data_IF_466965061987
#
_entry.id   IF_466965061987
#
_cell.length_a   1.000
_cell.length_b   1.000
_cell.length_c   1.000
_cell.angle_alpha   90.00
_cell.angle_beta   90.00
_cell.angle_gamma   90.00
#
_symmetry.space_group_name_H-M   'P 1'
#
loop_
_entity.id
_entity.type
_entity.pdbx_description
1 polymer ?
#
# COMPACT_ATOMS: atom_id res chain seq x y z
N UNK A 1 -1.08 -15.29 6.85
CA UNK A 1 -2.44 -14.09 5.40
C UNK A 1 -2.57 -13.54 6.46
N UNK A 2 -3.21 -12.87 6.04
CA UNK A 2 -3.93 -11.17 6.86
C UNK A 2 -4.83 -10.78 5.16
N UNK A 3 -6.11 -10.46 5.78
CA UNK A 3 -7.06 -9.54 5.09
C UNK A 3 -6.65 -8.14 5.45
N UNK A 4 -6.53 -7.13 4.51
CA UNK A 4 -6.39 -6.08 4.63
C UNK A 4 -6.95 -5.01 3.52
N UNK A 5 -7.76 -4.09 4.57
CA UNK A 5 -8.42 -3.50 3.14
C UNK A 5 -7.66 -2.26 2.79
N UNK A 6 -7.54 -2.18 1.18
CA UNK A 6 -6.96 -0.46 0.95
C UNK A 6 -7.57 -0.04 -0.01
N UNK A 7 -7.26 1.24 -0.26
CA UNK A 7 -7.47 1.83 -1.43
C UNK A 7 -6.99 2.36 -2.31
N UNK A 8 -7.73 2.23 -3.97
CA UNK A 8 -7.21 1.75 -4.85
C UNK A 8 -6.88 3.52 -5.29
N UNK A 9 -5.56 4.11 -5.74
CA UNK A 9 -4.84 5.45 -5.42
C UNK A 9 -4.33 5.71 -6.33
N UNK A 10 -3.99 6.17 -7.73
CA UNK A 10 -3.57 6.46 -8.76
C UNK A 10 -2.81 7.80 -8.43
N UNK A 11 -3.09 8.37 -7.57
CA UNK A 11 -2.84 10.16 -7.00
C UNK A 11 -1.24 9.67 -6.36
N UNK A 12 -1.25 7.94 -5.32
CA UNK A 12 -0.15 7.48 -4.70
C UNK A 12 0.90 7.23 -5.56
N UNK A 13 1.97 8.01 -5.47
CA UNK A 13 3.31 6.98 -5.78
C UNK A 13 4.01 5.62 -5.44
N UNK A 14 3.63 5.27 -4.67
CA UNK A 14 3.53 3.96 -3.16
C UNK A 14 2.77 3.56 -2.81
N UNK A 15 2.68 2.48 -3.17
CA UNK A 15 1.92 1.18 -2.09
C UNK A 15 2.58 1.73 -0.19
N UNK A 16 1.30 1.78 0.49
CA UNK A 16 1.35 2.13 1.81
C UNK A 16 0.82 1.75 2.86
N UNK A 17 0.62 1.21 4.19
CA UNK A 17 0.41 0.04 4.96
C UNK A 17 0.50 0.57 6.37
N UNK A 18 -0.33 0.00 7.13
CA UNK A 18 0.02 0.42 8.78
C UNK A 18 0.92 -0.38 8.94
N UNK A 19 2.28 -0.05 9.94
CA UNK A 19 3.15 -0.51 10.72
C UNK A 19 2.76 -1.83 11.36
N UNK A 20 1.52 -2.11 11.82
CA UNK A 20 0.78 -3.03 12.54
C UNK A 20 0.66 -3.80 11.44
N UNK A 21 0.50 -4.14 9.88
CA UNK A 21 0.59 -4.84 9.51
C UNK A 21 1.79 -5.84 9.19
N UNK A 22 2.44 -5.05 9.34
CA UNK A 22 4.36 -5.73 9.60
C UNK A 22 4.55 -6.45 10.72
N UNK A 23 3.91 -5.98 11.59
CA UNK A 23 4.19 -6.85 13.51
C UNK A 23 3.54 -8.12 12.90
N UNK A 24 2.27 -7.79 12.51
CA UNK A 24 1.43 -9.30 12.15
C UNK A 24 1.58 -9.90 11.23
N UNK A 25 2.43 -9.70 10.27
CA UNK A 25 3.38 -10.74 9.14
C UNK A 25 5.20 -10.80 9.64
N UNK A 26 5.07 -10.66 11.11
CA UNK A 26 6.40 -10.61 11.85
C UNK A 26 7.60 -10.15 11.25
N UNK A 27 7.53 -9.08 10.07
CA UNK A 27 8.28 -8.10 9.75
C UNK A 27 9.06 -7.60 10.92
N UNK A 28 10.59 -7.12 10.57
CA UNK A 28 11.21 -6.00 11.92
C UNK A 28 11.04 -5.14 10.46
N UNK A 29 10.07 -4.20 10.71
CA UNK A 29 9.78 -2.87 10.73
C UNK A 29 11.62 -2.12 10.16
N UNK A 30 12.03 -2.17 10.97
CA UNK A 30 13.43 -1.60 10.96
C UNK A 30 14.35 -1.69 10.08
N UNK A 31 14.30 -2.98 9.71
CA UNK A 31 15.23 -3.98 8.85
C UNK A 31 15.24 -3.04 7.02
N UNK A 32 13.73 -2.94 7.20
CA UNK A 32 13.39 -2.11 6.02
C UNK A 32 14.34 -0.35 5.75
N UNK A 33 14.43 -0.26 4.29
CA UNK A 33 14.82 0.83 3.93
C UNK A 33 13.53 2.37 4.48
N UNK A 34 14.63 3.06 5.27
CA UNK A 34 13.38 4.19 5.50
C UNK A 34 13.75 5.11 4.51
N UNK A 35 12.14 5.44 4.33
CA UNK A 35 12.13 6.83 3.32
C UNK A 35 11.29 7.71 3.68
N UNK A 36 11.22 9.09 3.35
CA UNK A 36 10.34 10.52 3.44
C UNK A 36 9.01 9.39 2.41
N UNK A 37 7.94 10.02 3.56
CA UNK A 37 6.53 10.06 2.35
C UNK A 37 5.86 11.22 2.83
N UNK A 38 5.29 11.44 1.68
CA UNK A 38 4.76 13.34 1.49
C UNK A 38 3.88 12.85 0.87
N UNK A 39 2.59 13.70 1.80
CA UNK A 39 1.19 14.13 1.17
C UNK A 39 0.87 15.44 0.41
N UNK A 40 -0.65 16.22 0.33
CA UNK A 40 -0.32 17.52 -0.53
C UNK A 40 -0.51 18.29 0.61
N UNK A 41 -1.03 17.58 1.99
CA UNK A 41 -0.22 18.66 3.35
C UNK A 41 1.24 19.05 3.75
N UNK A 42 1.97 18.03 2.91
CA UNK A 42 3.71 18.49 3.02
C UNK A 42 4.18 18.01 4.33
N UNK A 43 3.55 18.13 5.24
CA UNK A 43 4.00 17.36 6.73
C UNK A 43 4.26 15.72 6.41
N UNK A 44 5.88 16.09 5.96
CA UNK A 44 6.08 14.32 5.91
C UNK A 44 6.77 13.21 7.07
N UNK A 45 5.95 11.98 6.30
CA UNK A 45 6.03 10.96 7.63
C UNK A 45 7.32 10.05 7.04
N UNK A 46 7.13 9.12 7.81
CA UNK A 46 8.57 8.13 7.67
C UNK A 46 7.91 6.58 7.54
N UNK A 47 8.18 6.36 6.09
CA UNK A 47 8.03 4.75 5.96
C UNK A 47 9.18 4.00 6.36
N UNK A 48 9.14 2.84 5.92
CA UNK A 48 9.93 1.49 5.65
C UNK A 48 9.73 0.33 4.96
N UNK A 49 10.89 0.56 3.78
CA UNK A 49 9.87 -0.19 2.51
C UNK A 49 10.52 -1.83 3.00
N UNK A 50 9.55 -2.67 2.49
CA UNK A 50 10.16 -3.54 2.56
C UNK A 50 9.21 -4.47 1.79
N UNK A 51 10.15 -5.57 1.11
CA UNK A 51 9.49 -6.61 -0.48
C UNK A 51 8.56 -7.25 0.24
N UNK A 52 7.45 -7.49 -0.21
CA UNK A 52 6.23 -8.61 0.55
C UNK A 52 5.77 -9.53 -1.04
N UNK A 53 4.62 -10.00 -0.64
CA UNK A 53 3.91 -11.06 -1.43
C UNK A 53 2.39 -10.68 -0.85
N UNK A 54 2.08 -10.09 -1.99
CA UNK A 54 0.58 -9.67 -2.00
C UNK A 54 -0.32 -10.74 -3.00
N UNK A 55 -1.47 -10.81 -2.06
CA UNK A 55 -2.45 -11.43 -3.40
C UNK A 55 -3.72 -10.43 -3.47
N UNK A 56 -3.88 -10.12 -5.05
CA UNK A 56 -5.33 -9.58 -5.16
C UNK A 56 -5.70 -10.47 -6.63
N UNK A 57 -6.68 -10.18 -6.50
CA UNK A 57 -7.71 -11.13 -7.77
C UNK A 57 -7.02 -12.43 -8.02
N UNK A 58 -6.88 -13.32 -7.17
CA UNK A 58 -6.61 -14.36 -7.20
C UNK A 58 -4.27 -14.43 -7.50
N UNK A 59 -4.08 -13.61 -8.19
CA UNK A 59 -2.89 -13.20 -8.76
C UNK A 59 -1.72 -12.94 -7.25
N UNK A 60 -0.72 -13.82 -7.42
CA UNK A 60 0.52 -13.36 -6.28
C UNK A 60 1.30 -12.81 -6.87
N UNK A 61 2.11 -11.97 -6.35
CA UNK A 61 3.36 -11.22 -7.09
C UNK A 61 3.87 -10.53 -5.23
N UNK A 62 5.30 -10.11 -5.66
CA UNK A 62 6.05 -9.70 -4.58
C UNK A 62 6.07 -8.16 -5.28
N UNK A 63 5.90 -7.25 -4.25
CA UNK A 63 6.15 -6.27 -4.70
C UNK A 63 6.97 -5.30 -3.06
N UNK A 64 7.22 -4.35 -3.66
CA UNK A 64 7.66 -2.95 -2.51
C UNK A 64 6.50 -2.72 -1.99
N UNK A 65 6.29 -2.20 -0.66
CA UNK A 65 5.07 -1.78 0.02
C UNK A 65 5.86 -0.37 1.16
N UNK A 66 5.46 0.41 1.75
CA UNK A 66 6.09 1.17 3.09
C UNK A 66 5.09 1.33 4.19
N UNK A 67 5.82 0.27 5.45
CA UNK A 67 5.01 0.39 6.45
C UNK A 67 5.39 1.73 7.19
N UNK A 68 4.29 2.71 7.69
CA UNK A 68 4.42 3.37 8.41
C UNK A 68 3.71 3.29 9.54
N UNK A 69 4.28 3.77 10.93
CA UNK A 69 3.39 4.24 12.27
C UNK A 69 2.91 6.25 12.53
N UNK A 70 2.85 6.13 10.67
CA UNK A 70 2.49 7.81 11.24
C UNK A 70 1.33 7.84 10.44
N UNK A 71 0.91 6.89 9.75
CA UNK A 71 -0.32 6.62 9.45
C UNK A 71 -1.68 6.67 10.50
N UNK A 72 -3.01 7.35 9.82
CA UNK A 72 -4.08 6.76 10.77
C UNK A 72 -4.03 5.37 11.37
N UNK A 73 -3.74 4.63 12.67
CA UNK A 73 -4.09 3.52 13.18
C UNK A 73 -5.09 2.90 12.57
N UNK A 74 -5.16 1.28 12.16
CA UNK A 74 -6.54 0.45 11.80
C UNK A 74 -7.09 1.62 10.52
N UNK A 75 -6.36 2.35 9.26
CA UNK A 75 -6.51 3.18 8.41
C UNK A 75 -6.71 1.93 7.66
N UNK A 76 -7.49 2.14 6.21
CA UNK A 76 -7.09 1.28 4.96
C UNK A 76 -5.34 2.15 4.54
N UNK A 77 -5.40 0.64 4.25
CA UNK A 77 -3.92 0.59 3.12
C UNK A 77 -4.51 1.63 2.01
N UNK A 78 -2.77 2.13 1.32
CA UNK A 78 -3.25 2.70 -0.40
C UNK A 78 -2.39 1.60 -1.02
N UNK A 79 -2.67 1.30 -1.96
CA UNK A 79 -2.72 0.87 -3.13
C UNK A 79 -2.26 2.19 -4.28
N UNK A 80 -0.74 2.48 -4.41
CA UNK A 80 -0.46 3.41 -5.41
C UNK A 80 0.34 2.55 -6.94
N UNK A 81 0.80 3.71 -7.77
CA UNK A 81 0.91 3.20 -8.94
C UNK A 81 2.53 1.99 -9.05
N UNK A 82 3.49 2.57 -8.32
CA UNK A 82 4.29 1.54 -7.81
C UNK A 82 4.33 0.60 -7.14
N UNK A 83 4.47 -0.89 -7.50
CA UNK A 83 4.17 -2.04 -7.20
C UNK A 83 2.59 -2.52 -7.07
N UNK A 84 1.40 -1.88 -7.19
CA UNK A 84 0.31 -2.24 -7.36
C UNK A 84 -0.02 -1.60 -9.07
N UNK A 85 -0.16 -0.32 -9.46
CA UNK A 85 -0.28 -0.55 -10.94
C UNK A 85 0.60 -1.03 -11.82
N UNK A 86 1.45 -1.36 -11.38
CA UNK A 86 2.72 -2.12 -12.40
C UNK A 86 2.24 -3.48 -12.50
N UNK A 87 1.59 -3.71 -11.57
CA UNK A 87 1.04 -5.39 -11.85
C UNK A 87 -0.73 -5.26 -12.36
N UNK A 88 -1.69 -4.41 -12.30
CA UNK A 88 -2.97 -4.92 -12.42
C UNK A 88 -3.20 -3.17 -13.47
N UNK A 89 -3.92 -3.74 -14.39
CA UNK A 89 -4.46 -2.52 -15.33
C UNK A 89 -6.12 -2.36 -14.14
N UNK A 90 -6.33 -1.11 -13.60
CA UNK A 90 -7.93 -0.50 -13.42
C UNK A 90 -8.29 0.24 -13.73
N UNK A 91 -9.83 0.09 -13.92
CA UNK A 91 -10.93 0.79 -14.50
C UNK A 91 -11.60 1.59 -13.94
N UNK A 92 -11.81 2.88 -13.86
CA UNK A 92 -13.15 3.45 -13.07
C UNK A 92 -14.38 3.71 -13.36
N UNK A 93 -15.01 3.27 -12.99
CA UNK A 93 -16.87 3.64 -13.72
C UNK A 93 -17.09 4.37 -12.16
N UNK A 94 -16.73 5.96 -11.79
CA UNK A 94 -16.73 6.23 -10.91
C UNK A 94 -18.34 6.98 -10.49
N UNK A 95 -19.14 7.05 -11.43
CA UNK A 95 -20.38 7.32 -11.45
C UNK A 95 -21.34 6.19 -11.20
N UNK A 96 -21.10 5.37 -11.47
CA UNK A 96 -22.01 3.89 -11.02
C UNK A 96 -21.27 3.42 -10.13
N UNK A 97 -19.99 4.46 -9.22
CA UNK A 97 -19.25 3.53 -7.96
C UNK A 97 -18.77 1.79 -8.10
N UNK A 98 -18.54 1.82 -9.30
CA UNK A 98 -18.08 0.32 -9.62
C UNK A 98 -16.44 0.62 -10.02
N UNK A 99 -15.18 -0.19 -10.04
CA UNK A 99 -14.25 -0.43 -10.41
C UNK A 99 -13.88 -1.86 -10.40
N UNK A 100 -12.63 -2.25 -11.93
CA UNK A 100 -12.54 -3.36 -12.17
C UNK A 100 -10.73 -3.61 -12.02
N UNK A 101 -10.51 -4.62 -11.85
CA UNK A 101 -9.04 -4.74 -11.60
C UNK A 101 -8.55 -6.11 -12.77
N UNK A 102 -7.84 -5.88 -13.43
CA UNK A 102 -7.26 -7.06 -14.42
C UNK A 102 -5.90 -7.66 -14.34
#
# INVERSE_FOLDING_TARGET
>A
MILYDCLIDSGADQCVFDSNVADALRINLKSGKRKPLKGIEGTGIIGYEHTINLRVVGKNFNTKVLFSGDILPNSYGVLGTRGFFDNFDVNFRYREKYFEVF
#
